data_IF_037514420732
#
_entry.id   IF_037514420732
#
_cell.length_a   1.000
_cell.length_b   1.000
_cell.length_c   1.000
_cell.angle_alpha   90.00
_cell.angle_beta   90.00
_cell.angle_gamma   90.00
#
_symmetry.space_group_name_H-M   'P 1'
#
loop_
_entity.id
_entity.type
_entity.pdbx_description
1 polymer ?
#
# COMPACT_ATOMS: atom_id res chain seq x y z
N UNK A 1 -13.78 -8.06 28.34
CA UNK A 1 -13.47 -8.94 26.95
C UNK A 1 -13.28 -8.05 25.79
N UNK A 2 -13.08 -8.56 24.71
CA UNK A 2 -12.50 -7.87 23.44
C UNK A 2 -14.14 -6.84 23.29
N UNK A 3 -15.04 -7.06 23.25
CA UNK A 3 -16.12 -6.52 22.87
C UNK A 3 -16.54 -5.51 23.81
N UNK A 4 -16.19 -5.36 25.03
CA UNK A 4 -16.08 -3.96 26.36
C UNK A 4 -14.89 -3.01 25.65
N UNK A 5 -14.14 -3.41 24.77
CA UNK A 5 -12.95 -2.58 24.09
C UNK A 5 -13.41 -2.06 22.73
N UNK A 6 -13.91 -2.69 21.82
CA UNK A 6 -13.92 -1.98 20.57
C UNK A 6 -15.62 -2.25 20.01
N UNK A 7 -16.35 -2.90 20.91
CA UNK A 7 -18.02 -2.62 20.29
C UNK A 7 -18.15 -3.93 19.55
N UNK A 8 -18.85 -4.08 18.81
CA UNK A 8 -19.69 -4.92 17.88
C UNK A 8 -17.94 -4.72 16.58
N UNK A 9 -18.76 -5.44 15.74
CA UNK A 9 -18.14 -5.35 14.37
C UNK A 9 -17.97 -4.46 13.73
N UNK A 10 -19.46 -3.96 13.33
CA UNK A 10 -19.62 -2.45 12.92
C UNK A 10 -19.02 -1.52 13.45
N UNK A 11 -18.61 -1.20 14.78
CA UNK A 11 -18.13 -0.45 15.16
C UNK A 11 -16.80 -0.53 14.89
N UNK A 12 -16.02 -1.86 14.69
CA UNK A 12 -14.52 -2.19 14.33
C UNK A 12 -14.27 -1.61 12.99
N UNK A 13 -15.41 -1.96 12.18
CA UNK A 13 -15.23 -1.53 10.69
C UNK A 13 -15.06 -0.02 10.69
N UNK A 14 -16.25 0.30 11.24
CA UNK A 14 -16.28 2.10 10.94
C UNK A 14 -14.66 2.48 11.27
N UNK A 15 -14.51 2.42 12.67
CA UNK A 15 -12.97 3.03 12.76
C UNK A 15 -12.02 2.65 12.01
N UNK A 16 -11.85 1.21 11.97
CA UNK A 16 -10.77 0.54 11.32
C UNK A 16 -10.57 1.97 9.29
N UNK A 17 -11.75 2.00 8.64
CA UNK A 17 -12.05 2.92 7.66
C UNK A 17 -12.21 4.35 8.19
N UNK A 18 -12.55 4.49 9.03
CA UNK A 18 -12.11 5.98 9.20
C UNK A 18 -10.32 6.29 9.74
N UNK A 19 -9.85 5.65 9.97
CA UNK A 19 -8.23 5.10 9.87
C UNK A 19 -7.89 5.30 8.57
N UNK A 20 -7.81 4.66 7.77
CA UNK A 20 -7.56 4.19 6.34
C UNK A 20 -8.06 5.67 5.45
N UNK A 21 -9.13 6.14 5.98
CA UNK A 21 -9.38 7.41 5.26
C UNK A 21 -8.77 8.28 5.84
N UNK A 22 -8.07 8.38 6.91
CA UNK A 22 -7.30 9.66 7.53
C UNK A 22 -5.87 9.49 6.85
N UNK A 23 -5.50 8.18 6.67
CA UNK A 23 -4.34 7.71 6.25
C UNK A 23 -3.76 8.20 4.63
N UNK A 24 -5.12 7.72 3.54
CA UNK A 24 -4.84 8.18 2.63
C UNK A 24 -5.33 9.57 2.11
N UNK A 25 -6.24 10.38 2.84
CA UNK A 25 -6.13 11.83 2.99
C UNK A 25 -4.58 12.57 3.38
N UNK A 26 -3.99 12.33 4.03
CA UNK A 26 -2.82 12.02 4.64
C UNK A 26 -1.42 12.36 3.68
N UNK A 27 -1.74 11.16 3.12
CA UNK A 27 -0.57 10.91 2.17
C UNK A 27 -0.95 11.71 1.01
N UNK A 28 -2.39 11.84 0.46
CA UNK A 28 -2.95 12.49 -0.84
C UNK A 28 -1.85 13.86 -0.79
N UNK A 29 -1.66 14.57 0.71
CA UNK A 29 -1.32 15.53 0.70
C UNK A 29 0.41 16.08 0.58
N UNK A 30 1.37 15.17 1.09
CA UNK A 30 2.59 14.48 1.20
C UNK A 30 3.24 15.13 -0.01
N UNK A 31 4.19 16.27 -0.34
CA UNK A 31 4.72 16.65 -1.11
C UNK A 31 5.91 17.08 -0.68
N UNK A 32 7.07 16.92 -1.44
CA UNK A 32 8.49 16.71 -1.34
C UNK A 32 8.47 18.34 -1.24
N UNK A 33 9.61 19.07 -1.09
CA UNK A 33 10.34 20.32 -0.87
C UNK A 33 9.80 21.30 -2.27
N UNK A 34 10.00 20.47 -3.74
CA UNK A 34 9.95 20.82 -4.91
C UNK A 34 8.35 21.07 -5.15
N UNK A 35 7.85 20.72 -4.20
CA UNK A 35 6.16 20.74 -4.45
C UNK A 35 5.73 19.13 -5.62
N UNK A 36 6.49 18.31 -5.71
CA UNK A 36 5.98 17.30 -5.90
C UNK A 36 5.73 15.99 -5.60
N UNK A 37 4.71 14.98 -5.44
CA UNK A 37 3.68 14.21 -4.88
C UNK A 37 5.12 13.50 -4.08
N UNK A 38 5.04 13.04 -3.00
CA UNK A 38 5.60 12.05 -1.87
C UNK A 38 5.23 10.45 -2.36
N UNK A 39 4.15 10.08 -2.71
CA UNK A 39 3.41 9.04 -3.09
C UNK A 39 2.34 8.78 -4.37
N UNK A 40 2.17 8.15 -4.60
CA UNK A 40 1.81 6.64 -5.61
C UNK A 40 0.25 6.29 -4.79
N UNK A 41 -0.82 6.53 -5.07
CA UNK A 41 -1.87 5.71 -3.93
C UNK A 41 -2.45 4.97 -5.45
N UNK A 42 -2.87 3.87 -4.73
CA UNK A 42 -3.60 2.97 -5.64
C UNK A 42 -4.83 2.92 -5.03
N UNK A 43 -5.42 3.10 -5.33
CA UNK A 43 -6.89 3.30 -5.07
C UNK A 43 -8.01 3.17 -6.61
N UNK A 44 -9.44 2.81 -6.00
CA UNK A 44 -10.16 2.82 -7.15
C UNK A 44 -11.33 3.59 -6.90
N UNK A 45 -11.15 4.46 -5.26
CA UNK A 45 -12.25 4.79 -4.62
C UNK A 45 -12.03 6.04 -3.86
N UNK A 46 -12.23 7.01 -3.55
CA UNK A 46 -11.68 8.10 -2.74
C UNK A 46 -12.27 7.85 -1.31
N UNK A 47 -12.08 6.42 -0.28
CA UNK A 47 -12.06 6.12 0.83
C UNK A 47 -13.64 6.82 1.75
N UNK A 48 -14.95 7.11 0.63
CA UNK A 48 -15.90 7.82 1.01
C UNK A 48 -16.95 6.69 1.40
N UNK A 49 -16.95 5.63 1.26
CA UNK A 49 -18.08 4.77 1.15
C UNK A 49 -17.43 3.71 2.09
N UNK A 50 -17.91 3.36 3.31
CA UNK A 50 -17.16 1.66 3.47
C UNK A 50 -17.64 0.95 3.10
N UNK A 51 -19.01 0.85 2.16
CA UNK A 51 -19.78 -0.34 1.66
C UNK A 51 -18.83 -0.96 0.95
N UNK A 52 -18.12 -0.16 -0.14
CA UNK A 52 -17.00 0.04 -1.21
C UNK A 52 -15.38 -0.27 -1.20
N UNK A 53 -15.18 0.33 -0.08
CA UNK A 53 -13.67 0.72 0.03
C UNK A 53 -13.59 -0.11 1.82
N UNK A 54 -12.70 -0.89 1.51
CA UNK A 54 -11.73 -1.27 3.15
C UNK A 54 -11.09 -0.56 3.92
N UNK A 55 -10.32 -0.95 4.68
CA UNK A 55 -9.47 -0.42 5.52
C UNK A 55 -7.84 -0.60 5.04
N UNK A 56 -7.48 -1.02 3.87
CA UNK A 56 -6.06 -1.35 3.26
C UNK A 56 -6.16 0.07 2.15
N UNK A 57 -4.55 0.72 2.89
CA UNK A 57 -4.13 1.59 1.79
C UNK A 57 -3.00 0.79 0.93
N UNK A 58 -3.08 0.85 -0.19
CA UNK A 58 -1.84 0.59 -1.28
C UNK A 58 -1.17 2.04 -1.75
N UNK A 59 0.12 1.91 -1.82
CA UNK A 59 1.06 2.72 -2.29
C UNK A 59 2.53 2.43 -2.64
N UNK A 60 2.69 3.32 -3.44
CA UNK A 60 4.36 3.55 -3.75
C UNK A 60 4.71 4.75 -3.12
N UNK A 61 6.07 4.80 -2.42
CA UNK A 61 6.89 6.17 -2.18
C UNK A 61 7.23 6.51 -3.67
N UNK A 62 7.32 7.82 -3.71
CA UNK A 62 8.48 8.76 -4.64
C UNK A 62 9.35 9.22 -4.74
N UNK A 63 10.71 9.57 -5.36
CA UNK A 63 11.47 10.26 -4.76
C UNK A 63 11.10 11.50 -5.56
N UNK A 64 12.02 12.84 -5.21
CA UNK A 64 11.72 14.08 -5.30
C UNK A 64 11.77 14.49 -7.00
N UNK A 65 12.46 13.62 -7.74
CA UNK A 65 12.39 13.46 -8.90
C UNK A 65 11.41 12.99 -9.64
N UNK A 66 10.78 12.07 -9.13
CA UNK A 66 9.42 11.21 -9.45
C UNK A 66 9.55 9.46 -9.49
N UNK A 67 11.13 9.43 -9.42
CA UNK A 67 11.08 7.78 -9.42
C UNK A 67 10.54 7.31 -8.27
N UNK A 68 10.21 5.48 -8.22
CA UNK A 68 9.81 5.00 -7.29
C UNK A 68 11.07 4.81 -6.25
N UNK A 69 10.25 4.77 -4.86
CA UNK A 69 11.85 3.88 -3.95
C UNK A 69 11.18 2.28 -3.63
N UNK A 70 11.71 1.41 -4.07
CA UNK A 70 12.15 0.17 -3.68
C UNK A 70 11.17 0.07 -2.65
N UNK A 71 10.23 -1.17 -2.83
CA UNK A 71 9.62 -1.16 -1.42
C UNK A 71 10.65 -2.17 -0.16
N UNK A 72 11.69 -2.26 -0.97
CA UNK A 72 12.29 -3.59 0.39
C UNK A 72 13.26 -1.92 1.45
N UNK A 73 13.85 -1.13 0.06
CA UNK A 73 13.77 -0.05 1.26
C UNK A 73 12.87 0.68 2.18
N UNK A 74 11.99 1.05 1.57
CA UNK A 74 10.27 1.00 2.61
C UNK A 74 10.56 0.68 3.58
N UNK A 75 10.01 -1.18 3.44
CA UNK A 75 10.34 -1.99 4.38
C UNK A 75 11.16 -1.80 5.62
N UNK A 76 12.42 -1.59 4.89
CA UNK A 76 13.67 -1.22 6.14
C UNK A 76 13.83 -0.50 7.02
N UNK A 77 13.41 0.80 6.52
CA UNK A 77 13.30 2.33 7.00
C UNK A 77 11.82 2.14 8.06
N UNK A 78 10.62 1.64 7.54
CA UNK A 78 9.81 1.46 8.41
C UNK A 78 10.03 0.51 9.37
N UNK A 79 10.95 -0.29 9.73
CA UNK A 79 10.96 -1.23 10.16
C UNK A 79 12.02 -0.66 11.43
N UNK A 80 12.96 -0.13 11.08
CA UNK A 80 13.62 0.83 12.02
C UNK A 80 13.13 2.28 13.03
N UNK A 81 11.73 2.53 12.41
CA UNK A 81 10.74 3.30 13.39
C UNK A 81 9.57 2.23 13.98
N UNK A 82 10.01 1.16 13.88
CA UNK A 82 8.90 -0.02 14.70
C UNK A 82 7.57 0.37 13.94
N UNK A 83 7.43 0.79 12.48
CA UNK A 83 6.12 0.46 11.74
C UNK A 83 6.62 -0.92 10.93
N UNK A 84 5.56 -1.78 11.03
CA UNK A 84 5.48 -2.83 10.02
C UNK A 84 4.81 -2.43 8.37
N UNK A 85 5.02 -3.42 7.31
CA UNK A 85 4.32 -2.75 6.16
C UNK A 85 4.17 -4.47 5.52
N UNK A 86 2.89 -4.72 5.06
CA UNK A 86 2.83 -5.68 3.96
C UNK A 86 3.37 -5.46 2.68
N UNK A 87 4.78 -5.32 1.97
CA UNK A 87 5.55 -5.40 1.09
C UNK A 87 5.27 -6.20 0.10
N UNK A 88 5.62 -5.83 -1.25
CA UNK A 88 5.57 -6.73 -2.52
C UNK A 88 4.24 -7.40 -3.25
N UNK A 89 4.52 -7.68 -4.14
CA UNK A 89 3.15 -8.26 -5.51
C UNK A 89 2.36 -9.43 -5.19
N UNK A 90 3.51 -10.33 -4.59
CA UNK A 90 2.83 -11.95 -4.85
C UNK A 90 1.75 -12.15 -4.17
N UNK A 91 1.19 -11.60 -3.40
CA UNK A 91 -0.13 -11.25 -2.54
C UNK A 91 -1.57 -10.99 -3.34
N UNK A 92 -1.16 -10.10 -4.49
CA UNK A 92 -2.35 -9.72 -4.85
C UNK A 92 -1.60 -9.48 -6.80
N UNK A 93 -1.22 -10.78 -7.72
CA UNK A 93 -0.07 -10.27 -8.28
C UNK A 93 -1.86 -9.64 -9.84
N UNK A 94 -2.54 -10.15 -9.47
CA UNK A 94 -3.59 -9.69 -10.68
C UNK A 94 -3.82 -8.12 -10.53
N UNK A 95 -3.84 -7.85 -9.01
CA UNK A 95 -3.64 -6.06 -8.67
C UNK A 95 -2.06 -5.02 -9.35
N UNK A 96 -1.10 -6.03 -8.98
CA UNK A 96 -0.08 -5.80 -9.36
C UNK A 96 -0.28 -5.81 -11.08
N UNK A 97 -0.24 -6.57 -11.76
CA UNK A 97 -0.19 -6.53 -13.54
C UNK A 97 -1.20 -5.43 -13.75
N UNK A 98 -2.25 -5.25 -13.04
CA UNK A 98 -3.01 -3.76 -13.36
C UNK A 98 -1.86 -2.75 -13.51
N UNK A 99 -1.77 -2.28 -12.40
CA UNK A 99 -1.06 -1.13 -11.43
C UNK A 99 0.17 -1.03 -12.48
N UNK A 100 0.79 -2.29 -12.30
CA UNK A 100 2.21 -1.67 -12.99
C UNK A 100 2.42 -2.28 -14.55
N UNK A 101 1.29 -2.29 -15.16
CA UNK A 101 0.97 -2.77 -16.28
C UNK A 101 2.16 -3.69 -16.74
N UNK A 102 2.21 -5.05 -15.88
CA UNK A 102 2.96 -6.54 -15.87
C UNK A 102 2.18 -7.25 -17.03
N UNK A 103 2.98 -7.96 -18.24
CA UNK A 103 2.39 -8.90 -19.03
C UNK A 103 2.35 -10.48 -18.11
N UNK A 104 1.75 -11.26 -18.84
CA UNK A 104 1.26 -12.84 -18.64
C UNK A 104 2.90 -12.96 -18.57
N UNK A 105 3.90 -12.75 -19.11
CA UNK A 105 4.99 -13.43 -19.10
C UNK A 105 6.01 -12.61 -18.36
N UNK A 106 5.88 -11.69 -17.71
CA UNK A 106 6.32 -10.99 -16.33
C UNK A 106 5.90 -11.24 -15.22
N UNK A 107 4.86 -11.62 -15.31
CA UNK A 107 4.39 -12.81 -13.83
C UNK A 107 5.13 -13.85 -14.10
N UNK A 108 5.32 -14.66 -15.01
CA UNK A 108 5.71 -16.27 -15.04
C UNK A 108 7.37 -16.11 -14.85
N UNK A 109 7.68 -14.63 -15.09
CA UNK A 109 9.41 -14.83 -15.07
C UNK A 109 9.47 -14.33 -13.36
N UNK A 110 8.83 -13.71 -13.12
CA UNK A 110 8.76 -13.39 -11.85
C UNK A 110 8.48 -14.74 -10.67
N UNK A 111 7.61 -15.85 -10.99
CA UNK A 111 7.76 -16.83 -10.36
C UNK A 111 8.36 -17.47 -10.35
N UNK A 112 8.89 -17.94 -11.83
CA UNK A 112 9.88 -18.91 -12.14
C UNK A 112 11.08 -18.24 -11.37
N UNK A 113 11.15 -17.04 -11.20
CA UNK A 113 12.76 -16.85 -10.22
C UNK A 113 12.43 -16.86 -8.60
N UNK A 114 11.27 -17.48 -8.35
CA UNK A 114 11.33 -17.64 -6.64
C UNK A 114 11.17 -15.65 -6.16
N UNK A 115 10.24 -15.27 -6.62
CA UNK A 115 9.61 -14.31 -6.07
C UNK A 115 8.65 -13.94 -5.34
N UNK A 116 8.68 -13.63 -4.12
CA UNK A 116 8.15 -13.88 -3.14
C UNK A 116 7.42 -12.22 -2.48
N UNK A 117 6.19 -12.23 -1.78
CA UNK A 117 5.89 -11.24 -1.18
C UNK A 117 6.78 -10.63 0.30
N UNK A 118 7.37 -9.52 -0.35
CA UNK A 118 8.51 -9.07 0.63
C UNK A 118 10.00 -9.65 0.70
N UNK A 119 10.37 -10.35 -0.23
CA UNK A 119 11.50 -10.57 -0.43
C UNK A 119 12.51 -8.98 -1.01
N UNK A 120 13.91 -8.99 -1.14
CA UNK A 120 14.11 -8.20 -1.55
C UNK A 120 14.44 -7.77 -3.26
N UNK A 121 13.38 -8.40 -4.04
CA UNK A 121 13.21 -7.95 -5.17
C UNK A 121 12.31 -7.25 -5.81
N UNK A 122 12.59 -5.58 -6.16
CA UNK A 122 11.88 -4.10 -6.45
C UNK A 122 11.30 -4.85 -7.50
N UNK A 123 9.63 -4.00 -7.72
CA UNK A 123 9.13 -4.27 -9.65
C UNK A 123 9.10 -3.14 -9.87
N UNK A 124 9.44 -1.74 -9.09
CA UNK A 124 9.21 -0.92 -9.86
C UNK A 124 10.79 0.24 -8.61
#
# INVERSE_FOLDING_TARGET
>A
TLYSLAGDMENVSKHCFNLAKYVFYSLLKLHHSNGSPAVHLYADTPYEDIKTQGNIVNFNILRANGDFVGYAEVLHMANLHGIQLRTGCFCNPGACRRHLGLTNSDLKKHYKSGHVCGDDKDLV
#
